data_IF_890140408286
#
_entry.id   IF_890140408286
#
_cell.length_a   1.000
_cell.length_b   1.000
_cell.length_c   1.000
_cell.angle_alpha   90.00
_cell.angle_beta   90.00
_cell.angle_gamma   90.00
#
_symmetry.space_group_name_H-M   'P 1'
#
loop_
_entity.id
_entity.type
_entity.pdbx_description
1 polymer ?
#
# COMPACT_ATOMS: atom_id res chain seq x y z
N UNK A 1 1.61 -15.78 15.94
CA UNK A 1 3.04 -15.05 15.96
C UNK A 1 3.01 -13.74 15.00
N UNK A 2 2.39 -14.14 13.26
CA UNK A 2 2.23 -13.12 12.46
C UNK A 2 1.67 -12.07 12.97
N UNK A 3 0.34 -12.70 13.29
CA UNK A 3 -0.92 -11.28 13.84
C UNK A 3 -0.21 -10.37 15.35
N UNK A 4 0.16 -11.12 16.40
CA UNK A 4 0.93 -10.44 16.84
C UNK A 4 1.82 -9.63 16.83
N UNK A 5 2.92 -9.93 16.04
CA UNK A 5 4.09 -9.13 14.98
C UNK A 5 3.46 -7.97 13.93
N UNK A 6 2.28 -8.00 13.88
CA UNK A 6 1.63 -7.01 12.81
C UNK A 6 1.14 -6.09 14.07
N UNK A 7 0.04 -6.49 14.60
CA UNK A 7 -0.44 -5.63 15.85
C UNK A 7 0.64 -4.82 16.48
N UNK A 8 2.21 -5.48 16.94
CA UNK A 8 2.89 -4.52 17.45
C UNK A 8 3.66 -3.75 16.56
N UNK A 9 4.12 -4.02 15.45
CA UNK A 9 4.24 -3.01 14.43
C UNK A 9 3.17 -1.87 14.06
N UNK A 10 2.24 -2.10 14.30
CA UNK A 10 1.18 -1.25 13.94
C UNK A 10 1.02 -0.26 14.98
N UNK A 11 1.57 -0.73 16.56
CA UNK A 11 1.14 0.36 17.50
C UNK A 11 2.62 0.82 17.55
N UNK A 12 4.06 0.27 16.88
CA UNK A 12 4.84 1.22 17.05
C UNK A 12 4.81 2.09 16.24
N UNK A 13 4.23 2.34 14.96
CA UNK A 13 4.28 3.00 13.93
C UNK A 13 2.80 3.76 14.20
N UNK A 14 1.90 3.98 15.03
CA UNK A 14 1.15 4.95 15.54
C UNK A 14 1.55 5.51 16.57
N UNK A 15 2.41 5.09 17.80
CA UNK A 15 2.73 5.71 18.74
C UNK A 15 3.90 7.01 18.62
N UNK A 16 3.56 7.40 17.76
CA UNK A 16 4.40 9.11 17.05
C UNK A 16 2.79 10.11 16.97
N UNK A 17 1.87 9.39 16.28
CA UNK A 17 0.74 9.80 15.99
C UNK A 17 0.14 10.08 17.53
N UNK A 18 0.09 9.33 18.64
CA UNK A 18 -0.57 9.20 19.78
C UNK A 18 0.49 9.92 20.58
N UNK A 19 1.92 10.16 20.57
CA UNK A 19 2.74 11.05 21.74
C UNK A 19 2.76 12.64 21.39
N UNK A 20 2.47 12.79 19.96
CA UNK A 20 2.62 14.43 19.72
C UNK A 20 0.77 14.33 19.42
N UNK A 21 -0.73 13.89 19.04
CA UNK A 21 -1.45 14.39 19.12
C UNK A 21 -1.93 15.12 20.12
N UNK A 22 -1.55 16.79 20.11
CA UNK A 22 -2.32 18.14 20.88
C UNK A 22 -3.61 18.11 20.73
N UNK A 23 -4.49 17.94 21.50
CA UNK A 23 -5.77 18.63 21.45
C UNK A 23 -6.17 20.19 21.55
N UNK A 24 -5.54 20.80 20.43
CA UNK A 24 -5.80 22.42 20.76
C UNK A 24 -7.12 22.64 20.69
N UNK A 25 -7.77 23.21 21.79
CA UNK A 25 -8.88 24.16 21.81
C UNK A 25 -8.93 25.14 21.11
N UNK A 26 -8.84 25.51 19.95
CA UNK A 26 -9.43 26.99 19.37
C UNK A 26 -10.20 27.66 19.97
N UNK A 27 -10.52 28.67 20.56
CA UNK A 27 -11.49 29.58 21.21
C UNK A 27 -12.02 30.52 19.86
N UNK A 28 -12.85 30.27 19.02
CA UNK A 28 -13.46 30.86 18.52
C UNK A 28 -14.82 31.62 18.49
N UNK A 29 -14.02 32.58 18.70
CA UNK A 29 -15.20 33.75 18.70
C UNK A 29 -16.29 34.27 19.58
N UNK A 30 -16.19 35.13 20.44
CA UNK A 30 -17.17 35.76 21.88
C UNK A 30 -18.17 36.07 20.88
N UNK A 31 -19.15 35.59 20.80
CA UNK A 31 -20.36 36.41 20.16
C UNK A 31 -21.01 36.99 21.77
N UNK A 32 -21.08 38.33 21.73
CA UNK A 32 -21.66 38.64 23.05
C UNK A 32 -22.98 38.66 23.31
N UNK A 33 -23.95 38.43 22.37
CA UNK A 33 -25.69 38.19 22.53
C UNK A 33 -26.07 36.60 22.90
N UNK A 34 -24.75 35.98 23.11
CA UNK A 34 -25.65 34.60 23.52
C UNK A 34 -24.62 33.64 24.79
N UNK A 35 -23.88 33.99 24.97
CA UNK A 35 -23.00 33.50 26.74
C UNK A 35 -22.72 32.46 26.46
N UNK A 36 -22.45 31.88 25.07
CA UNK A 36 -22.52 30.55 24.96
C UNK A 36 -20.45 30.26 23.45
N UNK A 37 -19.56 30.15 24.67
CA UNK A 37 -18.34 29.98 23.89
C UNK A 37 -18.46 28.33 23.23
N UNK A 38 -18.09 28.71 21.76
CA UNK A 38 -18.04 27.34 21.17
C UNK A 38 -17.02 27.61 20.87
N UNK A 39 -16.33 26.33 21.91
CA UNK A 39 -15.14 25.53 21.31
C UNK A 39 -14.82 24.56 20.49
N UNK A 40 -13.97 25.16 19.74
CA UNK A 40 -13.42 24.10 18.26
C UNK A 40 -12.40 23.51 18.69
N UNK A 41 -12.56 22.36 18.87
CA UNK A 41 -11.16 21.03 19.55
C UNK A 41 -10.85 20.93 18.16
N UNK A 42 -9.37 21.15 17.65
CA UNK A 42 -8.77 20.99 16.56
C UNK A 42 -7.66 19.66 16.92
N UNK A 43 -7.68 18.66 16.40
CA UNK A 43 -6.51 17.58 16.62
C UNK A 43 -5.84 18.12 15.98
N UNK A 44 -4.61 18.78 15.90
CA UNK A 44 -3.46 19.26 15.44
C UNK A 44 -2.03 18.40 15.84
N UNK A 45 -1.96 17.64 14.59
CA UNK A 45 -0.65 17.06 15.11
C UNK A 45 0.81 18.22 15.02
N UNK A 46 1.45 18.68 15.98
CA UNK A 46 2.49 20.08 15.91
C UNK A 46 3.47 19.16 16.60
N UNK A 47 4.21 18.84 16.12
CA UNK A 47 5.51 17.76 16.79
C UNK A 47 6.90 19.13 16.44
N UNK A 48 7.47 18.96 17.93
CA UNK A 48 8.55 19.66 17.51
C UNK A 48 9.18 20.23 15.94
N UNK A 49 9.82 21.11 15.91
CA UNK A 49 10.33 21.27 14.54
C UNK A 49 11.44 20.42 13.75
N UNK A 50 12.43 19.38 14.67
CA UNK A 50 13.19 18.69 14.04
C UNK A 50 13.15 17.28 14.25
N UNK A 51 11.58 16.99 14.59
CA UNK A 51 10.84 15.73 13.91
C UNK A 51 9.77 15.70 13.17
N UNK A 52 9.28 17.23 12.89
CA UNK A 52 8.24 16.82 11.91
C UNK A 52 8.62 16.76 10.29
N UNK A 53 9.92 17.18 10.12
CA UNK A 53 10.51 16.60 8.63
C UNK A 53 10.76 15.50 8.38
N UNK A 54 11.11 14.68 9.86
CA UNK A 54 11.24 12.87 9.89
C UNK A 54 10.01 11.86 9.49
N UNK A 55 8.84 12.92 10.20
CA UNK A 55 7.13 12.34 10.33
C UNK A 55 6.65 13.02 8.61
N UNK A 56 6.86 13.61 8.07
CA UNK A 56 6.85 14.09 6.13
C UNK A 56 7.43 13.38 5.66
N UNK A 57 8.69 13.14 5.92
CA UNK A 57 9.28 11.95 4.84
C UNK A 57 8.74 10.64 4.84
N UNK A 58 8.39 10.39 6.30
CA UNK A 58 8.21 9.03 6.55
C UNK A 58 6.68 8.72 5.74
N UNK A 59 5.86 9.44 6.13
CA UNK A 59 4.03 9.75 5.60
C UNK A 59 4.41 9.97 4.00
N UNK A 60 5.38 10.86 3.36
CA UNK A 60 5.25 10.16 1.61
C UNK A 60 5.87 8.91 1.40
N UNK A 61 6.74 8.92 2.13
CA UNK A 61 7.51 7.32 1.93
C UNK A 61 6.03 6.35 1.73
N UNK A 62 5.29 5.89 2.81
CA UNK A 62 4.35 5.01 3.13
C UNK A 62 3.02 5.25 2.20
N UNK A 63 2.65 6.28 2.12
CA UNK A 63 1.95 6.79 1.14
C UNK A 63 1.76 6.98 0.23
N UNK A 64 2.74 7.50 -0.51
CA UNK A 64 3.36 7.52 -2.07
C UNK A 64 4.53 6.99 -2.59
N UNK A 65 5.36 6.25 -2.00
CA UNK A 65 6.70 5.54 -2.73
C UNK A 65 6.19 4.13 -2.76
N UNK A 66 5.90 3.81 -1.41
CA UNK A 66 5.03 2.27 -1.72
C UNK A 66 4.30 1.88 -2.49
N UNK A 67 3.07 2.83 -2.85
CA UNK A 67 1.89 2.59 -3.45
C UNK A 67 2.73 3.05 -5.21
N UNK A 68 3.05 3.74 -5.59
CA UNK A 68 3.68 3.81 -6.89
C UNK A 68 4.69 2.76 -7.11
N UNK A 69 5.70 2.39 -6.08
CA UNK A 69 6.47 1.18 -6.46
C UNK A 69 5.81 -0.06 -6.44
N UNK A 70 4.55 -0.35 -5.96
CA UNK A 70 3.84 -1.82 -5.77
C UNK A 70 3.25 -1.44 -7.35
N UNK A 71 2.14 -0.15 -7.70
CA UNK A 71 1.94 0.29 -9.05
C UNK A 71 2.72 -0.58 -10.27
N UNK A 72 3.91 0.33 -10.30
CA UNK A 72 4.97 -0.05 -11.43
C UNK A 72 5.28 -1.35 -11.08
N UNK A 73 5.14 -1.98 -9.87
CA UNK A 73 6.36 -3.74 -10.28
C UNK A 73 5.00 -4.32 -10.52
N UNK A 74 3.30 -4.19 -10.60
CA UNK A 74 2.40 -4.78 -11.14
C UNK A 74 2.36 -4.50 -12.46
N UNK A 75 2.66 -3.45 -13.06
CA UNK A 75 2.22 -3.19 -14.32
C UNK A 75 3.38 -3.59 -14.96
N UNK A 76 4.74 -4.20 -14.79
CA UNK A 76 6.05 -4.42 -15.25
C UNK A 76 5.94 -5.94 -14.97
N UNK A 77 5.55 -6.23 -13.87
CA UNK A 77 5.30 -7.67 -13.82
C UNK A 77 4.51 -8.73 -14.52
N UNK A 78 3.18 -8.49 -15.15
CA UNK A 78 1.68 -9.06 -15.54
C UNK A 78 2.22 -9.05 -16.71
N UNK A 79 2.58 -8.20 -17.71
CA UNK A 79 3.05 -8.53 -18.88
C UNK A 79 4.16 -9.18 -19.67
N UNK A 80 5.43 -9.46 -18.49
CA UNK A 80 6.17 -10.57 -18.57
C UNK A 80 5.37 -11.80 -17.72
N UNK A 81 5.27 -12.07 -16.99
CA UNK A 81 4.37 -13.38 -16.96
C UNK A 81 3.28 -13.67 -17.70
N UNK A 82 2.25 -12.75 -18.20
CA UNK A 82 1.72 -13.11 -19.69
C UNK A 82 2.24 -14.15 -20.80
N UNK A 83 3.55 -12.87 -20.91
CA UNK A 83 4.86 -13.20 -22.36
C UNK A 83 5.11 -14.79 -21.60
N UNK A 84 5.60 -14.70 -20.60
CA UNK A 84 6.30 -16.12 -20.42
C UNK A 84 5.13 -17.24 -20.21
N UNK A 85 4.12 -17.15 -19.99
CA UNK A 85 3.39 -18.08 -20.23
C UNK A 85 2.45 -18.57 -21.69
N UNK A 86 2.35 -17.39 -22.00
CA UNK A 86 2.21 -17.64 -23.72
C UNK A 86 3.60 -18.68 -24.58
N UNK A 87 4.46 -17.75 -24.05
CA UNK A 87 5.79 -18.91 -24.53
C UNK A 87 5.88 -20.25 -23.88
N UNK A 88 5.51 -20.70 -23.10
CA UNK A 88 5.76 -22.40 -23.04
C UNK A 88 4.42 -22.62 -23.31
N UNK A 89 3.38 -22.06 -23.40
CA UNK A 89 1.80 -22.43 -23.66
C UNK A 89 2.20 -22.80 -25.51
N UNK A 90 2.57 -22.22 -25.99
CA UNK A 90 3.57 -21.87 -27.46
C UNK A 90 4.19 -23.40 -27.89
N UNK A 91 5.15 -23.61 -26.74
CA UNK A 91 5.91 -24.64 -27.17
C UNK A 91 5.34 -25.89 -27.02
N UNK A 92 4.30 -25.99 -25.78
CA UNK A 92 3.70 -26.96 -25.31
C UNK A 92 2.79 -27.62 -26.83
N UNK A 93 1.87 -26.59 -27.12
CA UNK A 93 0.83 -26.93 -28.10
C UNK A 93 1.54 -27.08 -29.24
N UNK A 94 2.88 -26.88 -29.78
CA UNK A 94 4.00 -27.34 -30.75
C UNK A 94 4.32 -28.84 -30.58
N UNK A 95 4.70 -29.33 -29.24
CA UNK A 95 4.84 -30.62 -28.63
C UNK A 95 3.63 -31.42 -28.98
N UNK A 96 2.25 -30.91 -28.10
CA UNK A 96 1.47 -32.03 -28.51
C UNK A 96 0.68 -32.13 -29.98
N UNK A 97 1.02 -30.97 -30.75
CA UNK A 97 0.76 -31.37 -32.53
C UNK A 97 2.06 -32.17 -32.93
N UNK A 98 3.30 -32.11 -32.54
CA UNK A 98 4.26 -33.41 -32.80
C UNK A 98 3.89 -34.57 -32.66
N UNK A 99 3.40 -34.52 -31.28
CA UNK A 99 3.07 -35.80 -30.83
C UNK A 99 1.77 -36.49 -31.30
N UNK A 100 0.62 -35.64 -31.95
CA UNK A 100 -0.25 -35.83 -32.19
C UNK A 100 0.04 -36.62 -33.95
N UNK A 101 0.96 -35.86 -34.49
CA UNK A 101 1.84 -36.16 -35.74
C UNK A 101 2.67 -37.21 -35.78
N UNK A 102 3.16 -37.72 -34.70
CA UNK A 102 4.24 -39.33 -34.41
C UNK A 102 2.98 -40.12 -34.34
N UNK A 103 1.74 -39.94 -33.77
CA UNK A 103 0.80 -40.94 -32.87
C UNK A 103 0.29 -41.28 -34.62
N UNK A 104 -0.43 -39.94 -35.19
CA UNK A 104 -0.58 -40.63 -36.59
C UNK A 104 0.16 -41.65 -37.81
N UNK A 105 1.44 -41.59 -37.16
CA UNK A 105 2.29 -42.24 -38.08
C UNK A 105 3.04 -43.27 -37.74
N UNK A 106 2.65 -43.75 -36.43
CA UNK A 106 3.15 -44.89 -35.45
C UNK A 106 1.54 -45.28 -34.79
N UNK A 107 0.42 -46.04 -35.85
CA UNK A 107 -0.45 -46.75 -35.11
C UNK A 107 -0.24 -47.51 -34.39
N UNK A 108 -0.04 -47.82 -33.33
CA UNK A 108 0.22 -48.79 -32.75
C UNK A 108 -0.72 -50.01 -33.47
N UNK A 109 0.23 -50.82 -34.12
CA UNK A 109 -0.45 -52.43 -34.71
C UNK A 109 -0.59 -53.25 -33.06
#
# INVERSE_FOLDING_TARGET
MQVIASMALVMVMLWPLFAYSQVSSLYFNVNVTLGTVKVLRKCTFMPPPEIELGFGIVSCIASYAIPLGGMIYWYVSVPFFLRKRAGNSLACGKFVLHFEKLKKKFPNE
#
